data_IF_778573586203
#
_entry.id   IF_778573586203
#
_cell.length_a   1.000
_cell.length_b   1.000
_cell.length_c   1.000
_cell.angle_alpha   90.00
_cell.angle_beta   90.00
_cell.angle_gamma   90.00
#
_symmetry.space_group_name_H-M   'P 1'
#
loop_
_entity.id
_entity.type
_entity.pdbx_description
1 polymer ?
#
# COMPACT_ATOMS: atom_id res chain seq x y z
N UNK A 1 3.63 12.18 12.39
CA UNK A 1 2.84 13.85 11.64
C UNK A 1 4.10 14.27 10.66
N UNK A 2 3.75 14.19 9.57
CA UNK A 2 4.88 14.12 8.24
C UNK A 2 4.48 15.33 7.42
N UNK A 3 3.49 15.58 7.51
CA UNK A 3 3.46 17.00 6.81
C UNK A 3 3.28 18.34 6.68
N UNK A 4 3.56 18.65 8.21
CA UNK A 4 3.56 19.77 8.38
C UNK A 4 5.33 20.63 8.14
N UNK A 5 5.14 21.57 6.71
CA UNK A 5 6.26 22.26 6.39
C UNK A 5 7.15 21.27 5.23
N UNK A 6 6.74 20.56 4.73
CA UNK A 6 7.25 19.92 3.43
C UNK A 6 7.12 20.66 2.62
N UNK A 7 7.79 20.89 1.35
CA UNK A 7 7.56 20.68 -0.14
C UNK A 7 6.45 20.22 -0.72
N UNK A 8 5.83 20.90 -1.67
CA UNK A 8 4.70 20.17 -2.20
C UNK A 8 4.72 18.83 -2.55
N UNK A 9 6.19 18.98 -3.37
CA UNK A 9 6.59 17.42 -3.91
C UNK A 9 7.00 16.15 -3.00
N UNK A 10 7.29 16.58 -1.69
CA UNK A 10 7.69 15.60 -0.08
C UNK A 10 6.26 16.02 -0.26
N UNK A 11 5.34 16.57 -0.16
CA UNK A 11 3.63 15.99 0.46
C UNK A 11 3.41 15.33 -0.58
N UNK A 12 2.95 15.21 -1.70
CA UNK A 12 2.98 14.45 -2.56
C UNK A 12 3.66 12.97 -2.49
N UNK A 13 4.58 12.92 -2.19
CA UNK A 13 5.45 11.58 -2.15
C UNK A 13 4.90 11.13 -0.64
N UNK A 14 5.11 11.97 0.14
CA UNK A 14 4.04 11.13 1.66
C UNK A 14 3.18 10.35 1.45
N UNK A 15 2.21 11.38 0.62
CA UNK A 15 0.64 10.89 0.01
C UNK A 15 0.71 9.63 -0.60
N UNK A 16 1.70 9.50 -1.66
CA UNK A 16 1.81 8.30 -2.54
C UNK A 16 2.25 6.81 -1.12
N UNK A 17 3.16 7.41 -0.26
CA UNK A 17 3.58 6.51 0.16
C UNK A 17 2.30 5.69 1.70
N UNK A 18 1.42 6.88 1.81
CA UNK A 18 0.21 6.48 2.70
C UNK A 18 -0.63 5.80 2.08
N UNK A 19 -0.88 6.26 0.69
CA UNK A 19 -1.69 5.33 0.01
C UNK A 19 -1.62 3.81 -0.32
N UNK A 20 0.01 3.44 -0.75
CA UNK A 20 0.25 2.73 -0.64
C UNK A 20 0.79 1.15 0.54
N UNK A 21 0.05 1.75 1.42
CA UNK A 21 0.90 1.19 2.79
C UNK A 21 -0.58 0.99 3.85
N UNK A 22 -1.01 2.42 4.45
CA UNK A 22 -2.45 2.77 4.64
C UNK A 22 -3.53 2.46 4.22
N UNK A 23 -3.45 2.68 2.93
CA UNK A 23 -5.12 2.53 2.17
C UNK A 23 -5.00 1.38 1.44
N UNK A 24 -3.49 1.21 0.24
CA UNK A 24 -3.68 -0.17 -0.26
C UNK A 24 -2.79 -1.18 0.25
N UNK A 25 -2.16 -1.18 1.31
CA UNK A 25 -0.86 -1.78 1.70
C UNK A 25 -1.15 -3.15 2.08
N UNK A 26 -0.58 -4.26 2.09
CA UNK A 26 -0.06 -5.54 2.27
C UNK A 26 0.98 -6.07 3.08
N UNK A 27 0.78 -6.88 3.86
CA UNK A 27 1.48 -7.64 4.78
C UNK A 27 2.07 -9.12 4.30
N UNK A 28 3.01 -9.86 5.09
CA UNK A 28 3.66 -11.36 4.47
C UNK A 28 2.72 -11.42 6.20
N UNK A 29 2.07 -12.80 5.75
CA UNK A 29 1.63 -13.62 7.53
C UNK A 29 2.89 -14.53 7.66
N UNK A 30 3.43 -14.20 8.81
CA UNK A 30 4.11 -15.28 9.87
C UNK A 30 3.87 -16.78 10.02
N UNK A 31 2.46 -16.92 9.96
CA UNK A 31 1.48 -18.42 9.90
C UNK A 31 2.02 -19.03 8.68
N UNK A 32 2.42 -20.78 8.89
CA UNK A 32 2.59 -21.31 8.07
C UNK A 32 0.75 -21.83 7.37
N UNK A 33 0.91 -22.03 6.02
CA UNK A 33 -0.03 -21.84 4.96
C UNK A 33 -0.54 -22.96 5.69
N UNK A 34 -1.98 -23.17 5.83
CA UNK A 34 -2.91 -24.42 6.69
C UNK A 34 -3.28 -24.84 5.08
N UNK A 35 -3.65 -23.63 4.38
CA UNK A 35 -4.40 -24.06 3.27
C UNK A 35 -3.55 -24.15 1.58
N UNK A 36 -3.24 -25.12 1.16
CA UNK A 36 -2.60 -25.13 -0.53
C UNK A 36 -2.62 -23.63 -1.35
N UNK A 37 -4.12 -23.12 -1.22
CA UNK A 37 -4.17 -22.22 -2.02
C UNK A 37 -4.36 -20.61 -1.49
N UNK A 38 -3.34 -20.63 0.17
CA UNK A 38 -2.93 -19.88 0.69
C UNK A 38 -1.59 -19.03 0.48
N UNK A 39 -1.86 -17.75 -0.03
CA UNK A 39 -0.79 -17.21 -0.68
C UNK A 39 0.32 -16.67 0.35
N UNK A 40 0.05 -16.45 1.63
CA UNK A 40 1.05 -15.77 3.05
C UNK A 40 0.81 -14.38 2.90
N UNK A 41 0.09 -13.93 1.88
CA UNK A 41 -0.68 -12.40 2.04
C UNK A 41 -1.97 -12.06 2.74
N UNK A 42 -1.51 -11.25 3.54
CA UNK A 42 -2.80 -10.45 4.40
C UNK A 42 -2.72 -8.83 3.81
N UNK A 43 -4.03 -8.06 3.93
CA UNK A 43 -4.47 -7.24 3.89
C UNK A 43 -4.55 -6.30 4.98
N UNK A 44 -4.04 -5.32 5.25
CA UNK A 44 -3.70 -4.57 5.94
C UNK A 44 -4.55 -3.10 5.60
N UNK A 45 -4.65 -2.69 4.29
CA UNK A 45 -4.85 -1.38 3.80
C UNK A 45 -6.43 -1.20 4.05
N UNK A 46 -6.66 0.06 4.65
CA UNK A 46 -8.17 0.52 4.65
C UNK A 46 -9.66 0.20 3.64
N UNK A 47 -8.72 0.90 2.03
CA UNK A 47 -9.63 1.05 1.50
C UNK A 47 -9.82 -0.51 0.66
N UNK A 48 -8.61 -1.58 0.68
CA UNK A 48 -9.06 -2.81 0.71
C UNK A 48 -9.70 -3.54 1.19
N UNK A 49 -9.84 -3.73 2.74
CA UNK A 49 -10.40 -4.02 4.04
C UNK A 49 -12.10 -3.82 4.13
N UNK A 50 -11.86 -2.40 3.40
CA UNK A 50 -13.54 -1.93 2.99
C UNK A 50 -14.16 -2.26 1.39
N UNK A 51 -13.61 -3.33 0.43
CA UNK A 51 -13.52 -3.67 -0.64
C UNK A 51 -13.90 -4.79 -1.25
N UNK A 52 -14.87 -5.42 -0.83
CA UNK A 52 -15.05 -7.21 -0.56
C UNK A 52 -13.97 -7.61 -2.18
N UNK A 53 -14.27 -6.93 -3.02
CA UNK A 53 -13.84 -7.42 -4.33
C UNK A 53 -12.17 -6.89 -4.73
N UNK A 54 -11.63 -6.13 -4.15
CA UNK A 54 -10.58 -5.64 -3.99
C UNK A 54 -9.83 -6.75 -3.02
N UNK A 55 -10.43 -7.02 -1.80
CA UNK A 55 -9.35 -8.32 -1.07
C UNK A 55 -9.26 -9.55 -1.91
N UNK A 56 -10.03 -10.10 -2.72
CA UNK A 56 -9.87 -10.85 -3.32
C UNK A 56 -9.03 -10.93 -4.00
N UNK A 57 -8.64 -9.68 -5.17
CA UNK A 57 -8.04 -9.30 -6.00
C UNK A 57 -6.39 -9.40 -5.83
N UNK A 58 -6.26 -8.77 -4.47
CA UNK A 58 -5.14 -8.17 -4.05
C UNK A 58 -4.70 -9.61 -3.09
N UNK A 59 -5.37 -10.29 -2.64
CA UNK A 59 -4.82 -11.58 -1.69
C UNK A 59 -4.77 -13.18 -2.45
N UNK A 60 -5.67 -13.16 -3.45
CA UNK A 60 -6.09 -14.32 -3.87
C UNK A 60 -4.89 -14.85 -4.74
N UNK A 61 -4.96 -16.33 -4.95
CA UNK A 61 -3.96 -17.05 -5.32
C UNK A 61 -4.05 -16.44 -7.49
N UNK A 62 -5.73 -16.37 -7.53
CA UNK A 62 -6.46 -16.85 -8.43
C UNK A 62 -7.77 -15.87 -8.52
N UNK A 63 -7.55 -14.32 -8.94
CA UNK A 63 -8.78 -13.81 -8.89
C UNK A 63 -10.01 -14.13 -9.84
N UNK A 64 -11.22 -14.29 -9.58
CA UNK A 64 -12.31 -14.10 -10.72
C UNK A 64 -11.88 -13.33 -11.55
N UNK A 65 -12.68 -13.51 -12.51
CA UNK A 65 -13.28 -12.83 -13.84
C UNK A 65 -14.31 -11.66 -13.44
N UNK A 66 -15.19 -12.20 -12.52
CA UNK A 66 -16.41 -11.30 -12.00
C UNK A 66 -15.14 -9.64 -11.21
N UNK A 67 -14.33 -10.26 -9.90
CA UNK A 67 -13.73 -9.43 -9.45
C UNK A 67 -13.02 -8.16 -10.23
N UNK A 68 -11.83 -8.99 -11.51
CA UNK A 68 -11.90 -8.15 -12.60
C UNK A 68 -12.67 -7.05 -12.91
N UNK A 69 -13.53 -7.59 -13.61
CA UNK A 69 -14.69 -6.51 -13.87
C UNK A 69 -15.45 -5.31 -13.08
N UNK A 70 -15.84 -6.05 -12.00
CA UNK A 70 -16.06 -4.98 -10.69
C UNK A 70 -14.80 -3.60 -10.73
N UNK A 71 -13.72 -4.33 -10.50
CA UNK A 71 -12.36 -3.50 -10.54
C UNK A 71 -12.11 -2.69 -11.27
N UNK A 72 -13.21 -3.01 -12.73
CA UNK A 72 -12.41 -2.17 -14.12
C UNK A 72 -11.13 -2.56 -14.27
N UNK A 73 -10.41 -3.70 -14.03
CA UNK A 73 -8.91 -4.63 -14.13
C UNK A 73 -9.15 -4.88 -15.46
N UNK A 74 -10.27 -5.81 -15.82
CA UNK A 74 -11.01 -6.32 -17.07
C UNK A 74 -10.88 -5.30 -18.76
N UNK A 75 -10.92 -4.09 -17.97
CA UNK A 75 -11.24 -2.71 -19.16
C UNK A 75 -9.68 -2.08 -19.35
N UNK A 76 -9.69 -1.83 -18.40
CA UNK A 76 -8.43 -1.09 -18.09
C UNK A 76 -6.98 -1.56 -18.46
N UNK A 77 -6.87 -2.94 -17.80
CA UNK A 77 -5.58 -4.12 -17.86
C UNK A 77 -6.09 -5.56 -18.64
N UNK A 78 -6.53 -5.32 -20.01
CA UNK A 78 -7.08 -6.87 -20.21
C UNK A 78 -6.77 -8.21 -20.22
N UNK A 79 -5.12 -7.70 -20.12
CA UNK A 79 -4.08 -8.68 -20.17
C UNK A 79 -3.40 -9.28 -18.69
N UNK A 80 -3.89 -8.62 -17.60
CA UNK A 80 -3.62 -9.04 -16.73
C UNK A 80 -4.86 -9.81 -15.65
N UNK A 81 -3.99 -10.68 -15.47
CA UNK A 81 -4.68 -12.13 -14.16
C UNK A 81 -4.64 -12.08 -12.95
N UNK A 82 -3.31 -11.09 -12.18
CA UNK A 82 -3.33 -10.87 -11.08
C UNK A 82 -2.12 -9.60 -10.78
N UNK A 83 -2.60 -8.85 -9.85
CA UNK A 83 -2.03 -7.72 -9.47
C UNK A 83 -0.16 -8.06 -9.52
N UNK A 84 0.32 -6.92 -9.96
CA UNK A 84 2.05 -7.09 -9.13
C UNK A 84 2.15 -6.77 -7.60
N UNK A 85 2.73 -7.61 -7.08
CA UNK A 85 2.91 -7.78 -5.38
C UNK A 85 4.38 -7.60 -5.28
N UNK A 86 4.85 -5.73 -5.13
CA UNK A 86 6.42 -5.69 -4.72
C UNK A 86 6.81 -5.32 -3.29
N UNK A 87 8.06 -5.75 -3.15
CA UNK A 87 8.05 -5.62 -1.93
C UNK A 87 8.56 -4.35 -1.61
N UNK A 88 7.96 -3.49 -0.27
CA UNK A 88 7.81 -2.52 0.58
C UNK A 88 9.06 -1.70 0.04
N UNK A 89 9.75 -0.46 -0.78
CA UNK A 89 10.20 0.15 -0.81
C UNK A 89 9.86 2.17 -0.67
N UNK A 90 9.97 2.65 0.50
CA UNK A 90 9.36 4.13 0.41
C UNK A 90 9.86 4.95 -0.92
N UNK A 91 11.13 4.62 -1.19
CA UNK A 91 11.51 5.48 -2.17
C UNK A 91 10.81 5.21 -3.26
N UNK A 92 10.72 4.26 -3.83
CA UNK A 92 9.75 3.79 -4.82
C UNK A 92 8.91 3.96 -5.00
N UNK A 93 7.83 3.40 -3.94
CA UNK A 93 6.12 3.92 -3.85
C UNK A 93 5.98 5.38 -3.36
N UNK A 94 6.80 6.33 -3.10
CA UNK A 94 7.03 7.51 -3.47
C UNK A 94 7.17 7.91 -4.85
N UNK A 95 7.27 7.51 -5.66
CA UNK A 95 6.98 7.52 -7.09
C UNK A 95 6.11 7.01 -7.95
N UNK A 96 6.20 5.68 -7.38
CA UNK A 96 4.77 5.40 -8.15
C UNK A 96 3.56 5.72 -8.27
N UNK A 97 3.00 6.12 -9.79
CA UNK A 97 1.59 6.75 -10.11
C UNK A 97 0.62 5.14 -9.79
N UNK A 98 -0.64 5.34 -9.29
CA UNK A 98 -1.40 4.98 -8.82
C UNK A 98 -3.44 5.26 -9.48
N UNK A 99 -3.60 4.07 -10.13
CA UNK A 99 -5.38 4.52 -10.56
C UNK A 99 -5.64 4.92 -9.16
N UNK A 100 -7.40 5.77 -9.06
CA UNK A 100 -7.90 6.29 -8.19
C UNK A 100 -9.28 5.32 -8.55
N UNK A 101 -10.04 5.10 -10.02
CA UNK A 101 -11.20 4.47 -9.58
C UNK A 101 -11.14 3.01 -10.46
N UNK A 102 -10.05 2.48 -10.42
CA UNK A 102 -9.81 1.01 -11.13
C UNK A 102 -9.04 0.42 -9.46
N UNK A 103 -9.75 -0.91 -9.35
CA UNK A 103 -8.49 -1.42 -8.48
C UNK A 103 -6.68 -1.69 -9.01
N UNK A 104 -6.02 -1.72 -7.75
CA UNK A 104 -4.86 -1.62 -7.85
C UNK A 104 -4.13 -2.57 -8.97
N UNK A 105 -2.99 -2.28 -9.87
CA UNK A 105 -2.88 -3.33 -10.91
C UNK A 105 -1.37 -3.74 -9.88
N UNK A 106 -0.70 -2.65 -9.16
CA UNK A 106 0.64 -2.64 -8.62
C UNK A 106 0.56 -3.07 -6.60
N UNK A 107 0.77 -3.23 -6.13
CA UNK A 107 0.32 -3.45 -4.30
C UNK A 107 1.81 -3.59 -3.94
N UNK A 108 2.73 -3.05 -2.88
CA UNK A 108 3.29 -3.18 -1.68
C UNK A 108 3.54 -3.98 -0.97
N UNK A 109 4.43 -5.13 -0.29
CA UNK A 109 4.32 -5.87 0.45
C UNK A 109 5.51 -5.60 1.48
N UNK A 110 4.96 -5.44 3.12
CA UNK A 110 6.33 -5.77 4.07
C UNK A 110 5.79 -6.88 4.73
N UNK A 111 7.31 -7.29 5.14
CA UNK A 111 7.53 -8.65 6.06
C UNK A 111 6.72 -8.32 7.73
N UNK A 112 6.59 -7.03 8.03
CA UNK A 112 6.09 -6.77 9.09
C UNK A 112 5.18 -4.90 9.28
N UNK A 113 4.26 -4.92 10.27
CA UNK A 113 4.39 -3.40 10.61
C UNK A 113 5.07 -2.63 10.97
N UNK A 114 5.89 -3.49 11.79
CA UNK A 114 7.25 -2.69 12.43
C UNK A 114 8.46 -2.17 11.31
N UNK A 115 9.01 -3.20 10.63
CA UNK A 115 9.15 -3.30 9.54
C UNK A 115 9.14 -1.69 8.79
N UNK A 116 8.14 -2.05 7.86
CA UNK A 116 7.68 -0.94 6.90
C UNK A 116 7.18 0.70 7.61
N UNK A 117 7.11 0.70 9.49
CA UNK A 117 6.86 1.60 9.96
C UNK A 117 8.42 2.48 10.26
N UNK A 118 9.73 1.78 10.45
CA UNK A 118 11.05 1.98 10.57
C UNK A 118 11.25 2.39 8.77
N UNK A 119 11.56 1.64 7.93
CA UNK A 119 11.60 2.26 6.38
C UNK A 119 10.72 3.53 6.37
N UNK A 120 9.78 3.67 6.99
CA UNK A 120 8.67 5.24 6.64
C UNK A 120 9.76 6.46 7.43
N UNK A 121 10.04 6.14 8.69
CA UNK A 121 10.02 7.23 9.46
C UNK A 121 12.13 7.21 8.40
N UNK A 122 12.75 6.04 8.21
CA UNK A 122 14.02 6.24 7.83
C UNK A 122 14.03 7.42 6.20
N UNK A 123 13.20 6.78 5.78
CA UNK A 123 12.55 7.70 4.66
C UNK A 123 12.12 9.16 4.89
N UNK A 124 11.37 9.51 5.60
CA UNK A 124 11.05 11.00 6.40
C UNK A 124 12.13 11.53 6.84
N UNK A 125 13.24 10.83 7.36
CA UNK A 125 14.35 11.80 7.66
C UNK A 125 15.36 12.25 6.97
N UNK A 126 14.83 11.87 5.57
CA UNK A 126 15.61 11.84 4.26
C UNK A 126 15.30 12.80 3.45
N UNK A 127 13.99 12.94 3.94
CA UNK A 127 12.69 14.52 3.22
C UNK A 127 13.54 15.86 4.20
N UNK A 128 14.47 16.61 3.73
CA UNK A 128 14.64 17.79 3.96
C UNK A 128 13.42 18.41 4.62
N UNK A 129 13.12 18.99 5.69
CA UNK A 129 12.36 19.90 6.41
C UNK A 129 13.00 20.58 6.93
N UNK A 130 12.05 21.95 7.20
CA UNK A 130 12.68 23.25 7.68
C UNK A 130 12.55 23.10 8.84
N UNK A 131 11.91 22.05 9.35
CA UNK A 131 12.06 22.12 11.05
C UNK A 131 10.68 21.05 11.37
N UNK A 132 11.17 20.14 12.39
CA UNK A 132 10.94 19.00 13.10
C UNK A 132 9.86 19.86 14.09
N UNK A 133 8.62 19.03 14.06
CA UNK A 133 7.40 18.76 14.52
C UNK A 133 7.35 17.78 15.57
N UNK A 134 7.32 18.12 17.19
CA UNK A 134 7.60 17.04 17.87
C UNK A 134 6.06 17.19 18.46
N UNK A 135 5.38 15.89 18.50
CA UNK A 135 4.28 15.75 19.01
C UNK A 135 4.05 15.58 20.83
N UNK A 136 3.85 16.90 21.16
CA UNK A 136 3.42 17.34 22.64
C UNK A 136 2.43 16.71 23.22
N UNK A 137 2.23 15.62 23.69
CA UNK A 137 0.89 15.14 24.07
C UNK A 137 -0.49 16.14 25.12
N UNK A 138 0.54 16.62 25.80
CA UNK A 138 -0.04 17.74 26.41
C UNK A 138 -0.68 18.92 25.74
N UNK A 139 -0.39 18.95 24.54
CA UNK A 139 -1.20 20.51 23.92
C UNK A 139 -1.88 20.16 22.77
N UNK A 140 -1.31 18.68 22.17
CA UNK A 140 -2.39 18.58 21.20
C UNK A 140 -1.91 18.09 19.55
#
# INVERSE_FOLDING_TARGET
MASLGASDEAIARLASIYWFTVEFGLVRSTMKPTDPDDTGVRVMGAGILSSFGEMEWSAARRPSDECREMGSIARDYPDMRNPIIEKFDPKVAAEKPYPITTYQPTYFIGESLREMKELISDYCDTIDRPFHPVYDPITG
#
